data_IF_896844950660
#
_entry.id   IF_896844950660
#
_cell.length_a   1.000
_cell.length_b   1.000
_cell.length_c   1.000
_cell.angle_alpha   90.00
_cell.angle_beta   90.00
_cell.angle_gamma   90.00
#
_symmetry.space_group_name_H-M   'P 1'
#
loop_
_entity.id
_entity.type
_entity.pdbx_description
1 polymer ?
#
# COMPACT_ATOMS: atom_id res chain seq x y z
N UNK A 1 -41.04 7.67 31.34
CA UNK A 1 -39.72 8.89 32.32
C UNK A 1 -39.75 7.77 33.82
N UNK A 2 -38.47 8.14 34.36
CA UNK A 2 -37.30 8.49 33.37
C UNK A 2 -36.21 7.29 34.00
N UNK A 3 -34.89 6.92 33.21
CA UNK A 3 -33.85 6.43 33.47
C UNK A 3 -33.07 7.50 33.53
N UNK A 4 -31.70 7.79 34.74
CA UNK A 4 -29.91 8.35 34.51
C UNK A 4 -29.85 7.41 35.15
N UNK A 5 -28.14 6.69 35.24
CA UNK A 5 -26.84 7.96 34.87
C UNK A 5 -26.00 6.44 34.61
N UNK A 6 -25.79 6.72 33.40
CA UNK A 6 -24.83 5.92 33.31
C UNK A 6 -23.62 6.56 32.39
N UNK A 7 -23.96 7.73 32.28
CA UNK A 7 -22.75 8.23 30.79
C UNK A 7 -21.66 8.95 31.88
N UNK A 8 -21.13 9.10 32.98
CA UNK A 8 -20.62 10.19 34.19
C UNK A 8 -19.32 9.84 33.99
N UNK A 9 -18.86 8.72 33.96
CA UNK A 9 -17.31 7.78 33.93
C UNK A 9 -16.18 7.80 32.63
N UNK A 10 -16.64 8.15 31.87
CA UNK A 10 -16.24 8.39 30.29
C UNK A 10 -15.68 9.83 29.78
N UNK A 11 -16.53 10.73 30.22
CA UNK A 11 -16.98 11.88 29.48
C UNK A 11 -15.89 12.61 30.23
N UNK A 12 -15.24 12.41 31.36
CA UNK A 12 -14.90 13.69 32.35
C UNK A 12 -13.21 13.44 31.94
N UNK A 13 -12.74 12.74 31.82
CA UNK A 13 -11.28 12.11 31.52
C UNK A 13 -11.11 12.81 30.22
N UNK A 14 -11.36 12.91 29.02
CA UNK A 14 -11.33 13.28 27.65
C UNK A 14 -11.77 15.13 27.67
N UNK A 15 -12.54 15.53 28.14
CA UNK A 15 -12.91 17.24 28.67
C UNK A 15 -12.08 17.79 29.32
N UNK A 16 -11.04 16.75 30.25
CA UNK A 16 -10.19 17.42 31.39
C UNK A 16 -8.84 17.28 30.07
N UNK A 17 -8.27 16.54 29.63
CA UNK A 17 -7.29 16.28 28.77
C UNK A 17 -7.50 17.58 27.51
N UNK A 18 -8.40 17.80 26.90
CA UNK A 18 -9.09 18.87 25.86
C UNK A 18 -8.46 20.17 26.47
N UNK A 19 -8.87 20.82 28.00
CA UNK A 19 -8.92 21.88 28.61
C UNK A 19 -7.40 22.10 29.28
N UNK A 20 -6.71 20.56 29.53
CA UNK A 20 -5.14 21.16 29.75
C UNK A 20 -4.43 21.44 28.31
N UNK A 21 -4.89 21.06 26.99
CA UNK A 21 -3.85 21.23 26.08
C UNK A 21 -4.23 22.84 25.29
N UNK A 22 -5.56 23.02 25.93
CA UNK A 22 -5.80 24.63 25.61
C UNK A 22 -5.09 25.16 26.38
N UNK A 23 -5.10 25.37 27.59
CA UNK A 23 -4.39 26.00 28.43
C UNK A 23 -2.47 25.90 28.31
N UNK A 24 -2.34 25.33 27.81
CA UNK A 24 -0.88 24.74 27.86
C UNK A 24 -0.41 25.63 26.32
N UNK A 25 -1.36 26.00 24.94
CA UNK A 25 -0.95 26.77 24.07
C UNK A 25 -1.27 28.13 24.34
N UNK A 26 -1.92 28.61 25.68
CA UNK A 26 -2.17 29.83 25.46
C UNK A 26 -1.31 30.76 26.35
N UNK A 27 0.17 30.22 27.25
CA UNK A 27 0.59 30.27 27.51
C UNK A 27 2.36 30.21 27.12
N UNK A 28 2.36 29.88 26.05
CA UNK A 28 3.70 30.34 25.19
C UNK A 28 4.07 30.95 24.55
N UNK A 29 5.48 31.79 25.28
CA UNK A 29 5.80 32.98 25.05
C UNK A 29 6.34 33.31 23.47
N UNK A 30 5.88 32.22 22.52
CA UNK A 30 5.74 32.21 21.47
C UNK A 30 4.37 32.46 20.43
N UNK A 31 4.15 33.25 19.85
CA UNK A 31 2.35 33.32 19.52
C UNK A 31 2.10 32.54 19.02
N UNK A 32 0.79 32.69 18.57
CA UNK A 32 -0.02 31.55 17.69
C UNK A 32 0.54 31.12 16.84
N UNK A 33 0.82 30.32 15.75
CA UNK A 33 0.56 29.76 14.29
C UNK A 33 -0.37 30.50 13.91
N UNK A 34 -0.02 30.03 12.26
CA UNK A 34 -1.00 31.41 11.86
C UNK A 34 -2.07 29.91 10.92
N UNK A 35 -2.65 29.19 11.20
CA UNK A 35 -3.84 28.12 10.82
C UNK A 35 -4.49 28.26 11.14
N UNK A 36 -5.82 28.98 12.05
CA UNK A 36 -6.77 28.81 11.92
C UNK A 36 -7.99 30.63 11.46
N UNK A 37 -8.36 30.49 10.44
CA UNK A 37 -9.01 30.84 9.48
C UNK A 37 -10.17 31.39 10.61
N UNK A 38 -10.76 32.75 11.17
CA UNK A 38 -12.20 32.85 11.72
C UNK A 38 -13.59 32.47 11.02
N UNK A 39 -14.54 31.74 11.41
CA UNK A 39 -15.67 31.93 10.97
C UNK A 39 -16.28 30.49 9.82
N UNK A 40 -17.33 30.12 10.38
CA UNK A 40 -18.22 28.85 9.42
C UNK A 40 -17.69 27.74 9.68
N UNK A 41 -17.14 27.36 9.79
CA UNK A 41 -16.49 25.22 9.92
C UNK A 41 -16.18 24.63 10.89
N UNK A 42 -16.88 25.81 12.42
CA UNK A 42 -17.53 24.56 13.60
C UNK A 42 -18.59 23.65 13.32
N UNK A 43 -19.21 24.07 12.31
CA UNK A 43 -20.48 23.13 12.18
C UNK A 43 -20.90 22.05 11.59
N UNK A 44 -19.43 21.88 10.73
CA UNK A 44 -19.56 20.33 10.16
C UNK A 44 -18.90 19.18 10.86
N UNK A 45 -18.04 19.91 12.09
CA UNK A 45 -17.09 18.84 12.72
C UNK A 45 -18.17 18.02 13.63
N UNK A 46 -18.92 19.07 14.19
CA UNK A 46 -20.17 18.04 15.63
C UNK A 46 -20.72 17.00 14.66
N UNK A 47 -21.45 17.13 13.57
CA UNK A 47 -22.13 16.46 12.73
C UNK A 47 -21.20 14.57 11.96
N UNK A 48 -20.22 14.97 12.10
CA UNK A 48 -19.21 13.74 11.85
C UNK A 48 -19.26 13.41 13.13
N UNK A 49 -18.71 13.33 14.39
CA UNK A 49 -18.91 13.10 15.85
C UNK A 49 -19.99 12.47 15.94
N UNK A 50 -21.36 12.54 15.88
CA UNK A 50 -22.53 12.06 16.34
C UNK A 50 -22.99 11.23 15.29
N UNK A 51 -22.14 10.93 13.93
CA UNK A 51 -22.17 9.41 13.09
C UNK A 51 -21.52 8.66 13.71
N UNK A 52 -20.63 8.92 14.02
CA UNK A 52 -19.40 8.01 14.65
C UNK A 52 -20.37 7.19 15.83
N UNK A 53 -21.02 8.07 16.96
CA UNK A 53 -21.80 7.46 18.06
C UNK A 53 -22.96 6.57 17.39
N UNK A 54 -23.60 6.57 16.57
CA UNK A 54 -25.03 5.88 16.06
C UNK A 54 -24.48 4.89 15.28
N UNK A 55 -23.39 4.85 14.27
CA UNK A 55 -22.84 3.68 13.94
C UNK A 55 -22.50 2.51 14.56
N UNK A 56 -21.81 2.82 15.63
CA UNK A 56 -21.40 1.88 16.76
C UNK A 56 -22.52 1.05 17.43
N UNK A 57 -23.87 1.61 17.46
CA UNK A 57 -24.87 1.17 18.48
C UNK A 57 -25.97 0.44 17.49
N UNK A 58 -25.65 0.24 16.11
CA UNK A 58 -26.45 -0.54 15.14
C UNK A 58 -25.84 -1.53 14.71
N UNK A 59 -24.67 -1.82 14.65
CA UNK A 59 -23.98 -3.00 14.69
C UNK A 59 -24.38 -4.57 15.25
N UNK A 60 -24.98 -5.76 14.99
CA UNK A 60 -25.35 -6.63 15.71
C UNK A 60 -24.13 -7.69 16.15
N UNK A 61 -23.34 -6.85 16.57
CA UNK A 61 -21.66 -7.89 16.85
C UNK A 61 -21.94 -9.00 17.91
N UNK A 62 -22.26 -10.20 17.72
CA UNK A 62 -22.47 -11.49 18.42
C UNK A 62 -20.81 -12.07 18.34
N UNK A 63 -20.46 -10.88 19.46
CA UNK A 63 -19.39 -11.69 20.26
C UNK A 63 -19.57 -13.27 20.46
N UNK A 64 -18.43 -13.97 19.50
CA UNK A 64 -18.91 -15.43 20.00
C UNK A 64 -17.54 -15.36 21.29
N UNK A 65 -17.48 -15.85 22.14
CA UNK A 65 -16.92 -15.59 23.15
C UNK A 65 -16.15 -17.47 22.85
N UNK A 66 -14.73 -16.94 22.61
CA UNK A 66 -14.43 -18.10 21.82
C UNK A 66 -13.97 -18.77 23.62
N UNK A 67 -14.02 -20.11 23.53
CA UNK A 67 -13.31 -21.04 24.43
C UNK A 67 -12.27 -20.46 24.82
N UNK A 68 -11.39 -20.43 25.75
CA UNK A 68 -9.90 -20.11 26.32
C UNK A 68 -9.41 -21.33 25.95
N UNK A 69 -8.16 -21.40 24.57
CA UNK A 69 -7.49 -22.28 25.07
C UNK A 69 -6.71 -22.80 26.02
N UNK A 70 -6.91 -24.17 26.24
CA UNK A 70 -5.70 -24.25 27.52
C UNK A 70 -4.57 -23.70 27.67
N UNK A 71 -4.63 -23.23 28.61
CA UNK A 71 -3.05 -22.50 29.08
C UNK A 71 -1.87 -22.87 28.40
N UNK A 72 -1.26 -22.60 27.22
CA UNK A 72 -0.11 -23.41 26.36
C UNK A 72 0.94 -23.11 27.15
N UNK A 73 1.62 -24.26 28.04
CA UNK A 73 3.11 -23.81 28.84
C UNK A 73 4.06 -23.35 28.18
N UNK A 74 4.06 -22.50 27.90
CA UNK A 74 5.36 -21.16 27.28
C UNK A 74 6.70 -21.80 27.57
N UNK A 75 7.07 -22.64 27.09
CA UNK A 75 8.55 -22.43 27.54
C UNK A 75 9.78 -21.33 27.34
N UNK A 76 10.37 -21.35 28.74
CA UNK A 76 11.18 -20.14 28.77
C UNK A 76 12.15 -19.98 27.67
N UNK A 77 12.95 -18.78 27.43
CA UNK A 77 13.40 -18.76 26.33
C UNK A 77 14.95 -18.72 26.68
N UNK A 78 15.40 -19.46 27.99
CA UNK A 78 16.45 -19.89 28.57
C UNK A 78 16.38 -18.77 29.90
N UNK A 79 17.77 -18.96 30.79
CA UNK A 79 17.62 -17.34 31.95
C UNK A 79 18.45 -16.48 31.90
N UNK A 80 18.10 -15.79 32.74
CA UNK A 80 19.54 -14.58 32.84
C UNK A 80 20.68 -15.08 33.70
N UNK A 81 21.70 -13.97 33.78
CA UNK A 81 22.60 -14.07 34.42
C UNK A 81 22.72 -14.63 36.14
N UNK A 82 21.48 -14.42 36.95
CA UNK A 82 20.93 -14.74 38.07
C UNK A 82 19.96 -15.91 37.97
N UNK A 83 19.80 -16.58 37.03
CA UNK A 83 19.14 -17.96 36.85
C UNK A 83 17.41 -17.69 36.95
N UNK A 84 17.07 -16.33 36.54
CA UNK A 84 15.69 -16.70 36.51
C UNK A 84 15.28 -16.57 35.28
N UNK A 85 14.39 -17.77 34.73
CA UNK A 85 13.92 -17.02 33.45
C UNK A 85 12.95 -16.09 32.54
N UNK A 86 13.68 -15.97 31.28
CA UNK A 86 13.36 -15.01 30.58
C UNK A 86 12.28 -14.97 29.85
N UNK A 87 11.14 -14.05 30.09
CA UNK A 87 10.05 -14.27 29.41
C UNK A 87 10.27 -14.59 27.95
N UNK A 88 9.19 -15.69 27.39
CA UNK A 88 9.08 -15.88 25.83
C UNK A 88 9.11 -15.11 24.80
N UNK A 89 10.02 -15.02 24.05
CA UNK A 89 9.72 -13.77 22.92
C UNK A 89 9.07 -14.17 22.21
N UNK A 90 8.24 -13.41 21.43
CA UNK A 90 6.62 -13.45 20.95
C UNK A 90 7.18 -13.77 19.38
N UNK A 91 6.67 -15.19 18.72
CA UNK A 91 6.66 -15.11 17.26
C UNK A 91 6.04 -14.08 16.71
N UNK A 92 6.57 -13.34 16.06
CA UNK A 92 6.36 -12.77 14.51
C UNK A 92 5.43 -12.89 13.47
N UNK A 93 4.43 -12.42 12.83
CA UNK A 93 3.98 -13.40 11.77
C UNK A 93 3.60 -11.96 11.21
N UNK A 94 3.40 -11.58 9.69
CA UNK A 94 3.10 -10.92 8.89
C UNK A 94 2.41 -11.83 7.38
N UNK A 95 1.38 -11.31 7.35
CA UNK A 95 0.37 -11.44 5.86
C UNK A 95 0.51 -10.22 4.46
N UNK A 96 0.75 -10.67 3.60
CA UNK A 96 0.82 -9.87 2.68
C UNK A 96 -0.08 -10.32 1.32
N UNK A 97 -1.03 -9.67 1.18
CA UNK A 97 -1.60 -9.77 -0.27
C UNK A 97 -1.37 -8.52 -1.02
N UNK A 98 -0.71 -8.87 -2.65
CA UNK A 98 -0.63 -8.54 -3.59
C UNK A 98 -1.42 -8.51 -4.65
N UNK A 99 -2.35 -7.45 -5.53
CA UNK A 99 -3.15 -7.77 -6.94
C UNK A 99 -2.16 -6.72 -7.83
N UNK A 100 -2.27 -7.39 -8.79
CA UNK A 100 -2.23 -6.72 -10.07
C UNK A 100 -2.78 -5.66 -10.83
N UNK A 101 -3.29 -5.55 -11.72
CA UNK A 101 -4.16 -4.41 -12.67
C UNK A 101 -5.16 -5.02 -12.74
N UNK A 102 -5.95 -4.19 -12.24
CA UNK A 102 -7.46 -4.26 -12.58
C UNK A 102 -8.38 -3.51 -13.72
N UNK A 103 -7.75 -2.97 -13.92
CA UNK A 103 -8.31 -1.53 -15.31
C UNK A 103 -9.89 -1.64 -15.16
N UNK A 104 -10.66 -1.41 -13.96
CA UNK A 104 -11.91 -0.85 -14.55
C UNK A 104 -12.72 -2.04 -14.30
N UNK A 105 -12.48 -2.61 -13.38
CA UNK A 105 -13.05 -4.41 -13.30
C UNK A 105 -13.17 -4.59 -11.53
N UNK A 106 -14.72 -3.74 -11.59
CA UNK A 106 -14.66 -3.96 -9.56
C UNK A 106 -15.37 -5.75 -9.78
N UNK A 107 -15.91 -6.01 -10.21
CA UNK A 107 -16.34 -7.98 -10.33
C UNK A 107 -15.43 -8.64 -9.93
N UNK A 108 -14.01 -8.87 -10.97
CA UNK A 108 -13.28 -9.26 -10.59
C UNK A 108 -12.17 -8.95 -9.52
N UNK A 109 -12.27 -7.61 -9.08
CA UNK A 109 -11.51 -7.04 -7.89
C UNK A 109 -12.36 -7.86 -6.61
N UNK A 110 -13.22 -7.83 -6.42
CA UNK A 110 -14.02 -8.71 -5.35
C UNK A 110 -14.19 -10.39 -5.72
N UNK A 111 -13.90 -10.42 -6.60
CA UNK A 111 -13.81 -12.06 -6.70
C UNK A 111 -12.50 -12.61 -5.97
N UNK A 112 -11.63 -11.66 -6.62
CA UNK A 112 -9.89 -11.88 -6.24
C UNK A 112 -10.05 -11.77 -4.37
N UNK A 113 -10.37 -10.24 -4.08
CA UNK A 113 -10.31 -10.14 -2.83
C UNK A 113 -11.30 -10.32 -1.71
N UNK A 114 -12.16 -11.28 -2.53
CA UNK A 114 -12.66 -12.62 -1.06
C UNK A 114 -11.89 -13.75 -1.78
N UNK A 115 -11.21 -14.27 -2.44
CA UNK A 115 -10.45 -15.49 -2.67
C UNK A 115 -9.12 -15.52 -1.89
N UNK A 116 -8.51 -14.39 -1.60
CA UNK A 116 -7.38 -13.74 -1.04
C UNK A 116 -7.48 -13.77 0.72
N UNK A 117 -8.59 -13.05 1.10
CA UNK A 117 -9.34 -13.31 2.22
C UNK A 117 -8.88 -11.99 2.62
N UNK A 118 -8.90 -10.62 1.53
CA UNK A 118 -8.42 -9.29 1.52
C UNK A 118 -9.64 -8.61 2.96
N UNK A 119 -10.86 -9.21 1.91
CA UNK A 119 -12.27 -8.63 1.96
C UNK A 119 -13.12 -9.68 2.61
N UNK A 120 -14.26 -9.55 3.19
CA UNK A 120 -15.02 -10.63 3.92
C UNK A 120 -16.53 -10.45 2.29
N UNK A 121 -17.59 -11.36 2.85
CA UNK A 121 -18.82 -11.95 1.51
C UNK A 121 -19.31 -10.50 1.53
N UNK A 122 -19.55 -9.49 2.06
CA UNK A 122 -20.05 -7.97 2.07
C UNK A 122 -18.74 -7.06 1.33
N UNK A 123 -17.86 -7.66 1.20
CA UNK A 123 -16.69 -6.71 0.49
C UNK A 123 -16.23 -5.71 1.36
N UNK A 124 -16.51 -6.18 3.07
CA UNK A 124 -15.46 -5.06 4.03
C UNK A 124 -14.11 -5.44 4.27
N UNK A 125 -13.52 -4.77 4.44
CA UNK A 125 -11.83 -5.36 5.06
C UNK A 125 -12.32 -6.32 6.19
N UNK A 126 -11.71 -7.93 5.86
CA UNK A 126 -11.97 -8.67 6.69
C UNK A 126 -10.93 -8.63 7.78
N UNK A 127 -9.92 -8.08 8.22
CA UNK A 127 -9.24 -8.33 9.45
C UNK A 127 -7.99 -9.59 8.90
N UNK A 128 -8.20 -10.55 8.09
CA UNK A 128 -7.18 -11.79 8.35
C UNK A 128 -6.03 -11.45 6.99
N UNK A 129 -5.64 -10.47 7.19
CA UNK A 129 -4.57 -9.64 6.05
C UNK A 129 -3.90 -8.69 7.04
N UNK A 130 -2.79 -8.53 6.68
CA UNK A 130 -2.02 -7.21 7.60
C UNK A 130 -2.10 -6.21 6.82
N UNK A 131 -1.58 -6.52 5.42
CA UNK A 131 -1.38 -5.59 4.35
C UNK A 131 -2.42 -6.24 3.11
N UNK A 132 -2.92 -4.89 2.62
CA UNK A 132 -2.96 -5.38 0.94
C UNK A 132 -2.12 -4.23 0.43
N UNK A 133 -1.98 -4.81 -0.85
CA UNK A 133 -0.83 -3.99 -1.94
C UNK A 133 -1.48 -3.97 -3.39
N UNK A 134 -1.69 -3.21 -3.72
CA UNK A 134 -2.51 -2.98 -5.20
C UNK A 134 -1.39 -2.06 -6.11
N UNK A 135 -0.50 -2.80 -7.53
CA UNK A 135 0.32 -2.08 -7.54
C UNK A 135 0.21 -1.49 -9.40
N UNK A 136 -1.09 -0.68 -9.20
CA UNK A 136 -1.79 0.02 -10.22
C UNK A 136 -2.01 0.19 -11.23
N UNK A 137 -2.50 0.63 -12.31
CA UNK A 137 -3.59 0.49 -13.32
C UNK A 137 -4.78 -0.56 -12.90
N UNK A 138 -5.93 0.59 -11.90
CA UNK A 138 -6.67 0.23 -11.12
C UNK A 138 -7.72 0.76 -12.31
N UNK A 139 -7.41 1.71 -12.57
CA UNK A 139 -8.29 3.05 -13.90
C UNK A 139 -8.13 2.10 -15.57
N UNK A 140 -9.23 2.52 -16.71
CA UNK A 140 -9.03 1.99 -17.62
C UNK A 140 -9.71 0.97 -18.04
N UNK A 141 -9.76 0.50 -19.55
CA UNK A 141 -10.52 -0.67 -19.96
C UNK A 141 -11.92 -0.95 -19.96
N UNK A 142 -11.77 -0.90 -18.25
CA UNK A 142 -13.34 -1.16 -17.76
C UNK A 142 -14.29 0.13 -17.58
N UNK A 143 -15.44 0.43 -16.58
CA UNK A 143 -16.19 1.13 -16.35
C UNK A 143 -16.58 1.69 -15.11
N UNK A 144 -15.83 0.64 -14.00
CA UNK A 144 -16.14 0.87 -12.66
C UNK A 144 -14.90 1.91 -11.56
N UNK A 145 -14.46 2.89 -12.32
CA UNK A 145 -13.65 3.79 -11.83
C UNK A 145 -14.07 4.15 -10.70
N UNK A 146 -14.86 4.82 -10.82
CA UNK A 146 -15.32 5.46 -9.80
C UNK A 146 -15.71 4.86 -8.74
N UNK A 147 -16.15 3.62 -8.77
CA UNK A 147 -16.60 2.69 -7.77
C UNK A 147 -15.67 1.50 -6.84
N UNK A 148 -14.38 1.21 -7.84
CA UNK A 148 -13.23 0.78 -7.15
C UNK A 148 -12.43 2.01 -6.82
N UNK A 149 -12.74 2.98 -6.87
CA UNK A 149 -11.55 3.93 -6.28
C UNK A 149 -12.60 4.46 -4.84
N UNK A 150 -13.37 4.58 -4.90
CA UNK A 150 -14.65 4.67 -3.39
C UNK A 150 -14.19 3.34 -3.00
N UNK A 151 -14.55 2.18 -3.59
CA UNK A 151 -13.99 1.27 -2.44
C UNK A 151 -12.65 0.93 -1.65
N UNK A 152 -11.66 1.45 -2.34
CA UNK A 152 -10.14 1.28 -2.29
C UNK A 152 -9.78 2.18 -1.13
N UNK A 153 -10.66 3.59 -1.14
CA UNK A 153 -10.74 4.18 -0.21
C UNK A 153 -11.35 3.95 1.30
N UNK A 154 -12.53 3.50 0.79
CA UNK A 154 -13.37 2.29 1.95
C UNK A 154 -12.68 1.54 2.82
N UNK A 155 -11.80 0.47 2.09
CA UNK A 155 -10.78 -0.25 2.63
C UNK A 155 -9.74 0.09 3.59
N UNK A 156 -9.05 1.48 3.10
CA UNK A 156 -8.32 1.78 3.28
C UNK A 156 -8.40 2.46 4.60
N UNK A 157 -10.05 2.95 5.10
CA UNK A 157 -10.36 3.65 6.47
C UNK A 157 -10.53 2.40 7.35
N UNK A 158 -11.16 1.35 6.94
CA UNK A 158 -11.33 0.12 7.28
C UNK A 158 -10.41 -1.07 8.10
N UNK A 159 -9.56 -0.91 7.05
CA UNK A 159 -7.94 -1.28 7.48
C UNK A 159 -7.60 -1.16 8.34
N UNK A 160 -7.49 0.68 8.44
CA UNK A 160 -6.46 1.40 9.65
C UNK A 160 -7.32 0.90 10.67
N UNK A 161 -8.52 0.88 11.12
CA UNK A 161 -9.09 0.78 12.26
C UNK A 161 -8.52 -0.45 13.43
N UNK A 162 -8.19 -1.43 11.94
CA UNK A 162 -7.50 -2.86 12.91
C UNK A 162 -6.16 -2.66 12.47
N UNK A 163 -5.33 -1.68 12.44
CA UNK A 163 -3.63 -1.50 12.16
C UNK A 163 -3.06 -2.01 11.36
N UNK A 164 -4.49 -2.54 10.02
CA UNK A 164 -4.29 -2.92 8.81
C UNK A 164 -3.43 -1.92 8.21
N UNK A 165 -3.28 -1.97 6.44
CA UNK A 165 -2.69 -1.33 5.55
C UNK A 165 -3.04 -1.47 4.19
N UNK A 166 -3.83 -0.09 3.54
CA UNK A 166 -4.18 -0.75 2.30
C UNK A 166 -2.85 0.53 1.39
N UNK A 167 -2.23 -0.49 0.59
CA UNK A 167 -0.68 0.45 0.20
C UNK A 167 -1.13 -0.07 -1.43
N UNK A 168 -0.89 1.18 -2.09
CA UNK A 168 -1.52 1.61 -3.76
C UNK A 168 -0.21 2.10 -4.20
N UNK A 169 0.26 1.52 -5.11
CA UNK A 169 1.41 2.34 -6.05
C UNK A 169 0.37 2.70 -7.52
N UNK A 170 0.59 3.86 -7.98
CA UNK A 170 0.25 4.48 -9.35
C UNK A 170 0.64 3.47 -10.46
N UNK A 171 -0.15 3.05 -11.09
CA UNK A 171 0.45 2.64 -12.72
C UNK A 171 0.32 3.32 -13.86
N UNK A 172 0.98 3.19 -14.91
CA UNK A 172 0.94 4.15 -16.03
C UNK A 172 -0.74 4.79 -16.29
N UNK A 173 -1.40 3.76 -15.93
CA UNK A 173 -3.02 4.20 -16.67
C UNK A 173 -3.66 5.50 -15.96
N UNK A 174 -3.17 6.02 -14.31
CA UNK A 174 -3.58 6.74 -13.43
C UNK A 174 -2.64 8.19 -14.15
N UNK A 175 -1.03 7.98 -14.79
CA UNK A 175 -0.73 8.90 -15.09
C UNK A 175 -0.81 9.32 -16.72
N UNK A 176 -1.78 8.77 -17.51
CA UNK A 176 -2.02 8.67 -18.56
C UNK A 176 -2.85 9.28 -18.87
N UNK A 177 -4.33 9.21 -17.43
CA UNK A 177 -5.59 9.94 -17.61
C UNK A 177 -5.12 11.46 -17.25
N UNK A 178 -3.90 11.97 -16.19
CA UNK A 178 -3.48 12.80 -15.58
C UNK A 178 -3.16 13.76 -16.66
N UNK A 179 -2.56 13.08 -17.63
CA UNK A 179 -1.76 14.19 -18.74
C UNK A 179 -2.50 13.97 -20.03
N UNK A 180 -4.15 13.83 -20.19
CA UNK A 180 -4.94 13.85 -21.36
C UNK A 180 -4.91 12.75 -21.96
N UNK A 181 -4.39 11.95 -22.07
CA UNK A 181 -4.07 10.48 -22.53
C UNK A 181 -4.84 8.72 -22.58
N UNK A 182 -6.13 9.62 -22.84
CA UNK A 182 -7.55 8.66 -22.92
C UNK A 182 -7.06 7.60 -23.95
N UNK A 183 -6.41 7.31 -24.71
CA UNK A 183 -6.52 5.82 -25.84
C UNK A 183 -7.54 4.49 -25.52
N UNK A 184 -7.18 4.73 -23.64
CA UNK A 184 -7.70 3.15 -23.57
C UNK A 184 -9.20 3.59 -22.42
N UNK A 185 -9.60 4.99 -22.63
CA UNK A 185 -10.64 5.13 -21.79
C UNK A 185 -12.28 4.72 -22.68
N UNK A 186 -12.99 4.07 -22.17
CA UNK A 186 -14.04 3.27 -22.97
C UNK A 186 -15.00 5.15 -23.13
N UNK A 187 -16.16 5.04 -24.11
CA UNK A 187 -17.48 5.61 -24.05
C UNK A 187 -17.71 5.69 -23.16
N UNK A 188 -18.29 4.52 -23.16
CA UNK A 188 -19.34 4.14 -21.63
C UNK A 188 -18.88 4.60 -20.66
N UNK A 189 -17.77 4.72 -20.09
CA UNK A 189 -16.85 4.93 -19.35
C UNK A 189 -16.48 6.42 -18.47
N UNK A 190 -16.58 7.22 -20.02
CA UNK A 190 -17.11 8.78 -19.49
C UNK A 190 -17.91 9.23 -19.47
N UNK A 191 -19.30 8.96 -19.95
CA UNK A 191 -20.22 8.68 -19.17
C UNK A 191 -20.76 8.50 -17.65
N UNK A 192 -19.98 7.67 -16.81
CA UNK A 192 -20.12 7.07 -15.32
C UNK A 192 -19.60 8.31 -14.76
N UNK A 193 -19.25 9.41 -15.21
CA UNK A 193 -19.20 10.24 -14.31
C UNK A 193 -20.26 11.67 -14.63
N UNK A 194 -21.10 11.32 -15.54
CA UNK A 194 -21.75 12.29 -15.60
C UNK A 194 -23.68 12.20 -14.84
N UNK A 195 -23.87 12.63 -13.94
CA UNK A 195 -23.84 13.64 -13.98
C UNK A 195 -23.08 14.34 -12.79
N UNK A 196 -21.80 13.64 -12.37
CA UNK A 196 -21.48 13.89 -11.23
C UNK A 196 -20.28 14.74 -11.59
N UNK A 197 -19.93 15.05 -12.34
CA UNK A 197 -18.95 16.25 -12.77
C UNK A 197 -18.66 16.07 -14.29
N UNK A 198 -16.89 16.26 -14.50
CA UNK A 198 -16.80 16.11 -15.93
C UNK A 198 -15.32 14.82 -15.72
N UNK A 199 -15.25 14.04 -15.69
CA UNK A 199 -14.10 12.77 -15.84
C UNK A 199 -12.64 13.52 -16.07
N UNK A 200 -12.64 14.69 -17.08
CA UNK A 200 -11.75 15.83 -17.20
C UNK A 200 -10.85 16.36 -15.94
N UNK A 201 -12.28 17.03 -15.24
CA UNK A 201 -12.32 18.05 -13.58
C UNK A 201 -11.48 16.34 -12.58
N UNK A 202 -12.65 15.44 -12.79
CA UNK A 202 -11.73 14.26 -11.49
C UNK A 202 -10.38 13.63 -11.59
N UNK A 203 -9.78 13.57 -12.69
CA UNK A 203 -8.72 12.80 -13.30
C UNK A 203 -7.79 14.07 -13.01
N UNK A 204 -7.87 15.83 -12.92
CA UNK A 204 -6.67 16.22 -13.31
C UNK A 204 -6.95 17.34 -11.95
N UNK A 205 -8.16 17.76 -11.46
CA UNK A 205 -7.82 18.97 -10.22
C UNK A 205 -9.24 18.35 -9.36
N UNK A 206 -9.69 17.70 -9.70
CA UNK A 206 -10.83 16.50 -8.68
C UNK A 206 -10.40 15.91 -7.90
N UNK A 207 -11.74 14.99 -7.57
CA UNK A 207 -11.47 14.27 -6.39
C UNK A 207 -10.44 13.14 -6.33
N UNK A 208 -10.32 12.70 -7.68
CA UNK A 208 -9.41 11.34 -7.79
C UNK A 208 -7.98 11.96 -8.06
N UNK A 209 -7.40 13.06 -8.65
CA UNK A 209 -6.48 13.74 -8.80
C UNK A 209 -5.98 13.69 -7.59
N UNK A 210 -6.61 14.30 -6.60
CA UNK A 210 -6.83 14.56 -5.04
C UNK A 210 -6.28 13.74 -4.05
N UNK A 211 -7.00 12.15 -4.35
CA UNK A 211 -6.81 11.17 -4.33
C UNK A 211 -5.16 10.39 -4.46
N UNK A 212 -5.12 10.48 -5.57
CA UNK A 212 -3.85 9.80 -6.04
C UNK A 212 -2.76 11.06 -5.34
N UNK A 213 -2.88 12.25 -5.29
CA UNK A 213 -1.75 12.59 -4.53
C UNK A 213 -1.67 12.61 -2.97
N UNK A 214 -2.64 12.48 -2.30
CA UNK A 214 -2.68 12.06 -0.71
C UNK A 214 -2.17 10.81 -0.70
N UNK A 215 -2.92 9.71 -1.21
CA UNK A 215 -2.93 8.30 -0.61
C UNK A 215 -1.53 7.14 -1.48
N UNK A 216 -1.65 7.58 -2.60
CA UNK A 216 -0.92 6.44 -3.40
C UNK A 216 0.97 7.50 -3.66
N UNK A 217 1.46 6.08 -3.94
CA UNK A 217 2.76 6.23 -4.38
C UNK A 217 3.64 5.66 -5.54
N UNK A 218 4.57 6.32 -6.02
CA UNK A 218 4.72 5.86 -7.57
C UNK A 218 5.58 4.75 -7.56
N UNK A 219 6.43 4.34 -6.24
CA UNK A 219 7.13 3.07 -5.85
C UNK A 219 6.80 2.54 -4.44
N UNK A 220 6.63 1.85 -4.08
CA UNK A 220 6.82 1.12 -2.43
C UNK A 220 7.74 0.77 -2.21
N UNK A 221 8.31 0.51 -0.74
CA UNK A 221 8.87 -0.20 0.02
C UNK A 221 8.15 -0.55 1.27
N UNK A 222 7.86 -2.03 1.19
CA UNK A 222 7.45 -2.49 2.64
C UNK A 222 8.15 -3.67 3.06
N UNK A 223 8.63 -3.00 4.12
CA UNK A 223 9.50 -3.50 5.75
C UNK A 223 8.87 -4.85 5.98
N UNK A 224 9.02 -6.23 6.27
CA UNK A 224 8.18 -7.07 6.80
C UNK A 224 8.72 -7.06 8.06
N UNK A 225 9.25 -6.61 8.88
CA UNK A 225 9.30 -6.11 10.08
C UNK A 225 9.24 -4.74 10.68
N UNK A 226 8.88 -4.81 11.74
CA UNK A 226 8.69 -2.98 11.93
C UNK A 226 10.26 -2.54 12.55
N UNK A 227 11.23 -3.04 12.99
CA UNK A 227 12.65 -2.84 13.02
C UNK A 227 13.05 -2.08 11.54
N UNK A 228 12.57 -2.31 10.74
CA UNK A 228 13.04 -1.51 9.89
C UNK A 228 12.14 -0.64 9.24
N UNK A 229 11.22 -0.45 9.97
CA UNK A 229 10.53 1.22 9.92
C UNK A 229 9.42 0.90 9.15
N UNK A 230 8.12 2.02 9.13
CA UNK A 230 6.80 1.43 8.85
C UNK A 230 6.94 1.10 6.71
N UNK A 231 5.81 1.23 6.39
CA UNK A 231 5.67 1.07 5.02
C UNK A 231 6.41 2.78 4.25
N UNK A 232 7.45 2.20 3.10
CA UNK A 232 7.70 3.40 2.50
C UNK A 232 9.51 4.07 3.37
N UNK A 233 9.60 3.22 4.54
CA UNK A 233 11.03 3.86 5.08
C UNK A 233 11.93 3.94 4.08
N UNK A 234 12.36 4.87 3.81
CA UNK A 234 14.01 5.32 3.40
C UNK A 234 14.65 3.72 3.24
N UNK A 235 15.41 3.24 2.44
CA UNK A 235 16.41 2.25 2.16
C UNK A 235 18.03 3.09 1.63
N UNK A 236 19.16 3.64 1.96
CA UNK A 236 19.06 3.60 3.28
C UNK A 236 18.29 4.42 4.15
N UNK A 237 18.11 4.41 5.15
CA UNK A 237 17.73 5.32 6.29
C UNK A 237 17.90 6.59 6.89
N UNK A 238 17.66 7.62 7.30
CA UNK A 238 18.33 8.71 7.47
C UNK A 238 19.36 8.27 8.57
N UNK A 239 20.49 8.81 8.40
CA UNK A 239 21.92 8.40 9.16
C UNK A 239 21.07 9.15 10.48
N UNK A 240 21.40 7.90 11.87
CA UNK A 240 20.91 8.79 13.25
C UNK A 240 19.37 7.97 13.14
N UNK A 241 19.02 7.55 12.27
CA UNK A 241 17.02 7.40 12.94
C UNK A 241 17.16 5.86 13.44
N UNK A 242 15.95 5.60 14.29
CA UNK A 242 15.55 4.47 14.96
C UNK A 242 15.79 3.38 14.13
N UNK A 243 16.02 3.25 12.68
CA UNK A 243 15.79 2.25 11.98
C UNK A 243 17.34 2.21 11.35
N UNK A 244 17.97 2.84 11.83
CA UNK A 244 19.88 2.89 10.99
C UNK A 244 20.25 1.00 11.14
N UNK A 245 19.94 0.91 12.78
CA UNK A 245 20.62 -0.41 13.19
C UNK A 245 20.57 -1.51 12.48
N UNK A 246 19.12 -1.81 12.69
CA UNK A 246 17.88 -3.22 11.98
C UNK A 246 18.14 -2.58 10.64
N UNK A 247 18.60 -2.04 9.90
CA UNK A 247 18.76 -1.39 8.30
C UNK A 247 20.54 -2.15 7.69
N UNK A 248 21.32 -1.82 8.89
CA UNK A 248 22.57 -2.51 8.83
C UNK A 248 22.97 -3.59 8.86
N UNK A 249 21.93 -4.42 9.37
CA UNK A 249 22.54 -5.85 10.06
C UNK A 249 21.41 -7.00 9.01
N UNK A 250 21.27 -8.28 10.15
CA UNK A 250 20.87 -9.22 9.31
C UNK A 250 19.27 -8.90 8.52
N UNK A 251 18.43 -7.68 9.43
CA UNK A 251 17.16 -7.51 8.61
C UNK A 251 17.44 -6.72 7.18
N UNK A 252 18.30 -6.21 7.02
CA UNK A 252 18.29 -5.04 6.05
C UNK A 252 17.67 -4.87 4.92
N UNK A 253 17.56 -6.48 4.33
CA UNK A 253 17.12 -6.49 3.16
C UNK A 253 15.39 -7.35 3.31
N UNK A 254 14.89 -7.18 4.49
CA UNK A 254 13.93 -8.20 5.05
C UNK A 254 12.76 -7.30 4.36
N UNK A 255 12.03 -7.01 3.14
CA UNK A 255 11.51 -5.92 2.59
C UNK A 255 11.31 -6.28 0.78
N UNK A 256 10.19 -6.05 1.18
CA UNK A 256 9.72 -6.21 -0.53
C UNK A 256 9.51 -4.88 -0.97
N UNK A 257 10.10 -4.46 -2.35
CA UNK A 257 9.87 -3.09 -3.14
C UNK A 257 8.58 -3.66 -4.16
N UNK A 258 7.69 -2.73 -4.02
CA UNK A 258 6.15 -2.89 -4.92
C UNK A 258 6.38 -1.77 -6.17
N UNK A 259 6.53 -1.73 -6.96
CA UNK A 259 5.83 -0.93 -8.70
C UNK A 259 5.57 -1.05 -9.50
N UNK A 260 4.87 -0.41 -10.56
CA UNK A 260 4.06 -0.75 -11.50
C UNK A 260 4.62 -1.45 -12.53
N UNK A 261 5.75 -0.68 -13.29
CA UNK A 261 6.35 -0.98 -14.59
C UNK A 261 7.19 -2.19 -14.16
N UNK A 262 8.12 -1.46 -13.44
CA UNK A 262 9.52 -2.44 -13.14
C UNK A 262 11.21 -1.46 -12.61
N UNK A 263 11.93 -1.60 -11.29
CA UNK A 263 12.74 -0.63 -11.21
C UNK A 263 13.88 -1.12 -12.15
N UNK A 264 14.26 -0.39 -13.37
CA UNK A 264 15.22 -0.66 -14.29
C UNK A 264 16.67 -0.39 -13.84
N UNK A 265 17.65 -1.54 -14.00
CA UNK A 265 19.00 -1.45 -13.35
C UNK A 265 19.68 0.05 -13.54
N UNK A 266 19.19 0.23 -14.51
CA UNK A 266 19.96 1.95 -15.23
C UNK A 266 19.43 3.14 -14.73
N UNK A 267 18.34 2.45 -13.88
CA UNK A 267 17.55 4.12 -13.50
C UNK A 267 18.21 4.90 -11.97
N UNK A 268 17.95 6.21 -12.62
CA UNK A 268 19.52 7.22 -11.61
C UNK A 268 19.00 6.89 -10.12
N UNK A 269 17.44 7.14 -10.29
CA UNK A 269 16.81 7.34 -8.85
C UNK A 269 16.38 6.38 -7.86
N UNK A 270 17.07 5.35 -7.80
CA UNK A 270 16.82 4.25 -7.13
C UNK A 270 17.39 4.07 -5.77
N UNK A 271 18.00 5.27 -5.11
CA UNK A 271 17.91 5.93 -3.74
C UNK A 271 18.04 7.00 -3.56
N UNK A 272 17.78 7.26 -2.49
CA UNK A 272 16.71 6.39 -1.51
C UNK A 272 16.05 6.02 -1.80
N UNK A 273 15.25 4.88 -1.82
CA UNK A 273 14.20 3.78 -2.05
C UNK A 273 13.39 3.78 -0.65
N UNK A 274 11.96 4.35 -0.88
CA UNK A 274 11.01 4.81 -2.07
C UNK A 274 11.32 6.21 -2.77
N UNK A 275 11.61 7.11 -1.61
CA UNK A 275 11.47 8.87 -1.35
C UNK A 275 11.91 9.29 -2.55
N UNK A 276 13.43 8.50 -3.57
CA UNK A 276 13.38 9.59 -4.72
C UNK A 276 13.02 9.25 -6.10
N UNK A 277 12.37 7.97 -5.84
CA UNK A 277 11.30 7.85 -6.69
C UNK A 277 9.92 8.40 -6.60
N UNK A 278 9.01 8.62 -4.75
CA UNK A 278 8.32 9.03 -5.05
C UNK A 278 7.95 10.81 -5.41
N UNK A 279 9.20 11.55 -4.67
CA UNK A 279 9.27 12.72 -5.06
C UNK A 279 9.20 13.70 -6.16
N UNK A 280 9.80 12.40 -7.48
CA UNK A 280 9.68 12.87 -8.79
C UNK A 280 8.34 12.55 -8.83
N UNK A 281 7.78 11.59 -8.65
CA UNK A 281 6.24 11.43 -9.12
C UNK A 281 5.13 12.50 -8.75
N UNK A 282 5.35 12.65 -7.23
CA UNK A 282 4.54 13.97 -6.62
C UNK A 282 4.81 14.92 -7.07
N UNK A 283 5.94 15.37 -7.57
CA UNK A 283 6.49 16.93 -8.40
C UNK A 283 5.61 16.85 -9.62
N UNK A 284 5.50 15.58 -10.39
CA UNK A 284 5.22 15.34 -11.72
C UNK A 284 3.65 15.73 -11.83
N UNK A 285 3.10 14.97 -11.01
CA UNK A 285 1.62 14.89 -10.83
C UNK A 285 1.10 15.89 -10.20
N UNK A 286 1.71 16.87 -9.41
CA UNK A 286 1.33 18.45 -9.47
C UNK A 286 1.46 19.10 -10.07
N UNK A 287 2.35 19.27 -10.90
CA UNK A 287 2.08 19.84 -12.66
C UNK A 287 1.55 19.58 -13.27
N UNK A 288 0.57 18.14 -13.59
CA UNK A 288 -0.38 18.11 -14.03
C UNK A 288 -1.80 18.71 -13.34
N UNK A 289 -1.85 18.55 -12.44
CA UNK A 289 -2.81 19.35 -11.57
C UNK A 289 -3.16 20.73 -11.77
N UNK A 290 -1.66 21.25 -11.70
CA UNK A 290 -1.10 23.15 -11.71
C UNK A 290 -1.60 23.17 -13.53
N UNK A 291 -1.45 22.46 -14.30
CA UNK A 291 -1.40 22.58 -15.63
C UNK A 291 -2.59 23.50 -15.85
N UNK A 292 -2.34 24.85 -16.82
CA UNK A 292 -3.46 25.58 -17.37
C UNK A 292 -3.14 25.97 -18.64
N UNK A 293 -4.03 25.60 -19.82
CA UNK A 293 -5.26 25.00 -19.66
C UNK A 293 -5.11 23.57 -19.56
N UNK A 294 -5.92 23.09 -18.83
CA UNK A 294 -6.03 21.84 -18.66
C UNK A 294 -6.15 21.20 -20.31
N UNK A 295 -5.52 20.75 -20.69
CA UNK A 295 -5.95 19.91 -22.02
C UNK A 295 -6.93 18.96 -22.90
N UNK A 296 -7.54 19.25 -23.96
CA UNK A 296 -8.72 18.55 -24.35
C UNK A 296 -8.15 17.19 -24.61
N UNK A 297 -8.69 16.15 -24.22
CA UNK A 297 -8.17 14.37 -24.00
C UNK A 297 -8.14 13.84 -25.88
N UNK A 298 -6.98 13.20 -25.83
CA UNK A 298 -6.73 12.27 -26.25
C UNK A 298 -6.85 10.94 -26.37
N UNK A 299 -7.80 10.35 -27.51
CA UNK A 299 -8.33 10.77 -28.74
C UNK A 299 -9.93 11.68 -28.63
N UNK A 300 -10.19 12.40 -29.23
CA UNK A 300 -9.41 12.88 -30.84
C UNK A 300 -8.50 13.66 -30.60
N UNK A 301 -8.52 14.54 -29.43
CA UNK A 301 -7.28 15.90 -29.49
C UNK A 301 -5.87 14.97 -30.37
N UNK A 302 -5.14 15.59 -30.17
CA UNK A 302 -3.84 15.62 -30.33
C UNK A 302 -3.18 15.42 -28.90
N UNK A 303 -2.30 14.32 -28.88
CA UNK A 303 -1.78 13.82 -27.65
C UNK A 303 -0.84 14.71 -26.77
N UNK A 304 -1.46 15.27 -25.67
CA UNK A 304 -1.34 16.49 -25.05
C UNK A 304 0.37 16.57 -24.60
N UNK A 305 1.17 15.39 -24.33
CA UNK A 305 2.40 15.51 -24.04
C UNK A 305 2.60 15.87 -22.37
N UNK A 306 3.79 15.56 -22.00
CA UNK A 306 4.36 16.04 -20.35
C UNK A 306 4.16 17.82 -20.41
N UNK A 307 3.46 17.83 -19.38
CA UNK A 307 3.39 19.48 -18.93
C UNK A 307 4.60 20.56 -19.21
N UNK A 308 4.68 22.12 -19.97
CA UNK A 308 5.74 22.50 -19.93
C UNK A 308 6.86 22.92 -18.61
N UNK A 309 7.62 23.00 -18.75
CA UNK A 309 8.76 22.78 -17.70
C UNK A 309 8.94 21.47 -16.71
N UNK A 310 8.43 20.67 -17.43
CA UNK A 310 8.64 19.08 -16.25
C UNK A 310 10.28 18.64 -16.88
N UNK A 311 10.98 18.45 -15.94
CA UNK A 311 12.08 18.11 -16.01
C UNK A 311 12.76 16.70 -16.76
N UNK A 312 13.82 16.63 -16.77
CA UNK A 312 14.34 15.16 -17.52
C UNK A 312 14.35 14.63 -16.43
N UNK A 313 14.23 14.26 -15.11
CA UNK A 313 14.05 13.55 -14.05
C UNK A 313 12.65 13.07 -14.43
N UNK A 314 11.58 13.75 -14.09
CA UNK A 314 10.51 13.71 -14.32
C UNK A 314 9.81 13.03 -15.64
N UNK A 315 10.62 13.24 -16.61
CA UNK A 315 10.01 12.80 -18.07
C UNK A 315 10.74 11.48 -18.16
N UNK A 316 12.04 10.94 -17.48
CA UNK A 316 12.35 9.59 -17.40
C UNK A 316 11.62 9.02 -16.40
N UNK A 317 11.00 9.50 -15.46
CA UNK A 317 9.93 8.91 -14.69
C UNK A 317 8.74 8.46 -15.32
N UNK A 318 8.33 8.99 -15.98
CA UNK A 318 7.30 9.05 -17.49
C UNK A 318 7.95 7.74 -18.52
N UNK A 319 9.12 7.70 -18.73
CA UNK A 319 10.14 7.16 -20.30
C UNK A 319 9.79 5.39 -19.99
N UNK A 320 9.80 4.73 -20.89
CA UNK A 320 9.93 3.24 -21.28
C UNK A 320 11.24 2.84 -20.18
N UNK A 321 12.02 3.37 -19.39
CA UNK A 321 13.06 2.90 -18.45
C UNK A 321 12.44 3.58 -17.34
N UNK A 322 11.46 3.86 -17.01
CA UNK A 322 11.17 4.72 -15.43
C UNK A 322 10.19 3.65 -14.89
N UNK A 323 9.92 4.02 -13.57
CA UNK A 323 9.17 2.45 -13.04
C UNK A 323 7.69 2.57 -13.49
N UNK A 324 7.51 3.36 -14.42
CA UNK A 324 6.11 3.30 -14.87
C UNK A 324 5.88 2.48 -16.00
N UNK A 325 6.72 1.83 -16.92
CA UNK A 325 6.63 1.29 -17.74
C UNK A 325 7.68 0.66 -18.50
N UNK A 326 8.76 0.13 -17.34
CA UNK A 326 10.08 -0.53 -17.75
C UNK A 326 9.17 -1.93 -17.96
N UNK A 327 9.80 -2.65 -18.76
CA UNK A 327 8.95 -4.28 -18.87
C UNK A 327 10.74 -4.66 -19.14
N UNK A 328 11.15 -4.78 -18.41
CA UNK A 328 12.44 -5.40 -18.82
C UNK A 328 12.78 -6.56 -18.05
N UNK A 329 11.97 -6.74 -16.65
CA UNK A 329 11.84 -7.66 -15.43
C UNK A 329 10.81 -9.11 -16.29
N UNK A 330 10.01 -8.30 -17.02
CA UNK A 330 9.21 -9.61 -18.10
C UNK A 330 9.62 -9.79 -19.00
N UNK A 331 10.20 -9.33 -19.87
CA UNK A 331 10.50 -9.13 -21.72
C UNK A 331 11.64 -10.22 -21.53
N UNK A 332 12.81 -9.37 -21.13
CA UNK A 332 14.33 -9.83 -21.14
C UNK A 332 14.03 -11.24 -20.96
N UNK A 333 15.30 -12.14 -21.52
CA UNK A 333 15.77 -13.27 -21.49
C UNK A 333 16.26 -13.73 -19.83
N UNK A 334 15.79 -14.86 -19.12
CA UNK A 334 16.28 -14.86 -17.42
C UNK A 334 17.74 -15.08 -17.67
N UNK A 335 18.91 -15.19 -18.05
CA UNK A 335 20.04 -15.25 -17.93
C UNK A 335 20.74 -13.49 -18.07
N UNK A 336 19.61 -12.73 -18.99
CA UNK A 336 19.93 -11.12 -18.73
C UNK A 336 19.38 -10.47 -17.85
N UNK A 337 18.26 -10.82 -17.46
CA UNK A 337 17.58 -10.44 -16.01
C UNK A 337 18.05 -10.95 -14.66
N UNK A 338 18.57 -11.72 -14.57
CA UNK A 338 19.06 -12.56 -13.48
C UNK A 338 20.37 -11.69 -12.88
N UNK A 339 20.88 -11.18 -14.18
CA UNK A 339 22.33 -10.99 -14.60
C UNK A 339 22.52 -9.80 -13.11
N UNK A 340 21.28 -9.03 -13.01
CA UNK A 340 21.21 -7.80 -12.96
C UNK A 340 19.88 -7.02 -12.09
N UNK A 341 19.50 -8.37 -11.28
CA UNK A 341 18.31 -8.22 -9.81
C UNK A 341 19.18 -7.97 -8.48
N UNK A 342 20.56 -8.30 -8.39
CA UNK A 342 21.06 -8.51 -7.55
C UNK A 342 21.47 -6.61 -7.08
N UNK A 343 21.89 -6.44 -8.56
CA UNK A 343 22.43 -5.04 -7.73
C UNK A 343 21.42 -3.58 -7.68
N UNK A 344 19.81 -4.36 -8.16
CA UNK A 344 18.68 -3.20 -7.91
C UNK A 344 18.38 -3.47 -6.56
N UNK A 345 18.48 -4.63 -6.11
CA UNK A 345 17.97 -4.98 -4.61
C UNK A 345 18.91 -4.63 -3.71
N UNK A 346 20.38 -4.31 -4.13
CA UNK A 346 20.69 -4.13 -3.09
C UNK A 346 20.75 -2.20 -2.59
N UNK A 347 20.90 -1.79 -4.27
CA UNK A 347 20.72 -0.59 -3.75
C UNK A 347 19.05 -0.33 -3.02
N UNK A 348 17.99 -0.87 -3.80
CA UNK A 348 16.37 -0.52 -2.67
C UNK A 348 16.05 -1.02 -1.38
N UNK A 349 17.80 -2.03 -0.75
CA UNK A 349 17.73 -2.87 0.32
C UNK A 349 16.51 -3.50 0.93
N UNK A 350 15.87 -4.57 -0.31
CA UNK A 350 14.92 -5.16 -0.46
C UNK A 350 14.94 -6.83 -0.45
N UNK A 351 14.60 -7.50 -0.75
CA UNK A 351 14.51 -9.10 -1.02
C UNK A 351 13.72 -9.25 -1.92
N UNK A 352 12.72 -8.71 -2.36
CA UNK A 352 12.01 -9.44 -3.82
C UNK A 352 11.41 -8.00 -4.22
N UNK A 353 11.02 -7.87 -5.69
CA UNK A 353 10.43 -6.85 -6.28
C UNK A 353 9.15 -7.39 -7.29
N UNK A 354 8.00 -6.63 -6.55
CA UNK A 354 6.76 -7.12 -7.16
C UNK A 354 6.41 -6.05 -8.22
N UNK A 355 5.98 -6.45 -9.05
CA UNK A 355 5.06 -5.45 -10.23
C UNK A 355 4.04 -6.13 -10.96
N UNK A 356 3.54 -5.41 -11.61
CA UNK A 356 2.29 -5.63 -12.64
C UNK A 356 2.29 -5.45 -14.07
N UNK A 357 1.64 -4.34 -15.04
CA UNK A 357 2.52 -3.61 -16.17
C UNK A 357 2.72 -4.41 -17.47
N UNK A 358 3.03 -5.93 -17.25
CA UNK A 358 3.14 -6.78 -18.10
C UNK A 358 2.58 -7.65 -18.07
N UNK A 359 1.29 -8.30 -18.73
CA UNK A 359 0.55 -9.12 -18.25
C UNK A 359 0.99 -10.55 -18.31
N UNK A 360 0.93 -11.89 -17.17
CA UNK A 360 1.51 -12.92 -17.54
C UNK A 360 0.09 -13.77 -17.96
N UNK A 361 -0.48 -13.80 -18.58
CA UNK A 361 -1.95 -14.09 -18.79
C UNK A 361 -2.61 -15.53 -18.14
N UNK A 362 -1.74 -16.95 -18.13
CA UNK A 362 -1.45 -17.71 -17.27
C UNK A 362 -1.13 -18.07 -16.30
N UNK A 363 -0.37 -17.42 -15.31
CA UNK A 363 0.24 -17.33 -14.28
C UNK A 363 1.15 -16.27 -14.00
N UNK A 364 1.18 -16.18 -12.60
CA UNK A 364 1.95 -15.10 -11.74
C UNK A 364 3.78 -15.87 -11.94
N UNK A 365 4.46 -14.96 -12.74
CA UNK A 365 5.66 -15.08 -13.05
C UNK A 365 7.16 -14.93 -11.83
N UNK A 366 7.09 -16.00 -11.51
CA UNK A 366 8.28 -15.81 -10.58
C UNK A 366 9.54 -16.17 -10.94
N UNK A 367 10.54 -15.41 -11.23
CA UNK A 367 12.03 -15.39 -12.02
C UNK A 367 13.06 -15.12 -11.36
N UNK A 368 14.05 -15.43 -11.28
CA UNK A 368 15.21 -15.47 -10.81
C UNK A 368 15.56 -15.78 -9.03
N UNK A 369 15.07 -16.89 -9.02
CA UNK A 369 14.82 -17.90 -7.97
C UNK A 369 13.93 -17.14 -6.98
N UNK A 370 12.95 -16.70 -7.67
CA UNK A 370 12.01 -15.27 -7.15
C UNK A 370 11.80 -14.04 -6.62
N UNK A 371 13.31 -13.69 -6.79
CA UNK A 371 13.51 -12.42 -6.71
C UNK A 371 12.84 -10.62 -7.58
N UNK A 372 12.02 -11.72 -8.56
CA UNK A 372 11.53 -10.79 -9.46
C UNK A 372 9.99 -11.66 -9.49
N UNK A 373 9.02 -10.82 -9.15
CA UNK A 373 7.75 -11.24 -9.24
C UNK A 373 6.81 -10.50 -10.30
N UNK A 374 6.01 -10.33 -11.37
CA UNK A 374 5.40 -10.35 -12.02
C UNK A 374 3.85 -10.67 -11.41
N UNK A 375 3.29 -10.16 -11.22
CA UNK A 375 1.85 -10.05 -10.65
C UNK A 375 0.54 -9.86 -11.59
N UNK A 376 0.71 -9.27 -12.48
CA UNK A 376 -0.36 -9.01 -13.82
C UNK A 376 -0.36 -10.26 -14.18
N UNK A 377 -1.40 -10.88 -13.83
CA UNK A 377 -2.25 -11.99 -14.61
C UNK A 377 -3.16 -11.38 -15.98
N UNK A 378 -3.52 -10.26 -16.09
CA UNK A 378 -4.46 -9.77 -17.10
C UNK A 378 -5.48 -9.98 -16.62
N UNK A 379 -6.32 -10.07 -15.31
CA UNK A 379 -7.29 -9.92 -14.35
C UNK A 379 -8.76 -9.71 -14.60
N UNK A 380 -8.45 -8.30 -15.28
CA UNK A 380 -9.91 -7.74 -16.04
C UNK A 380 -10.38 -8.22 -16.93
N UNK A 381 -11.85 -8.13 -17.13
CA UNK A 381 -12.31 -8.77 -17.90
C UNK A 381 -11.62 -8.43 -19.82
N UNK A 382 -11.57 -7.55 -19.89
CA UNK A 382 -10.42 -6.55 -20.87
C UNK A 382 -9.41 -7.63 -21.49
N UNK A 383 -8.68 -8.31 -20.83
CA UNK A 383 -7.99 -9.18 -21.09
C UNK A 383 -8.52 -10.52 -20.97
N UNK A 384 -9.43 -11.42 -20.10
CA UNK A 384 -9.29 -12.59 -19.93
C UNK A 384 -8.45 -13.45 -19.25
N UNK A 385 -7.03 -12.80 -18.37
CA UNK A 385 -6.19 -13.78 -18.12
C UNK A 385 -6.74 -14.67 -16.56
N UNK A 386 -5.86 -14.98 -16.14
CA UNK A 386 -5.88 -15.95 -14.57
C UNK A 386 -6.38 -14.84 -13.56
N UNK A 387 -7.61 -14.89 -12.48
CA UNK A 387 -7.91 -14.37 -11.92
C UNK A 387 -6.81 -14.55 -10.38
N UNK A 388 -5.62 -14.16 -10.27
CA UNK A 388 -4.75 -14.27 -9.32
C UNK A 388 -4.27 -13.07 -8.14
N UNK A 389 -3.97 -13.39 -6.67
CA UNK A 389 -3.37 -12.42 -6.03
C UNK A 389 -2.15 -13.32 -5.45
N UNK A 390 -0.90 -12.57 -4.82
CA UNK A 390 0.13 -12.81 -4.58
C UNK A 390 0.38 -12.75 -3.30
N UNK A 391 0.48 -13.84 -2.63
CA UNK A 391 0.29 -13.86 -0.69
C UNK A 391 1.62 -14.24 -0.65
N UNK A 392 1.93 -13.43 0.40
CA UNK A 392 3.10 -13.44 1.48
C UNK A 392 3.05 -13.70 2.91
N UNK A 393 3.82 -14.52 3.18
CA UNK A 393 3.55 -14.68 4.86
C UNK A 393 5.33 -14.73 5.36
N UNK A 394 5.27 -13.82 6.11
CA UNK A 394 6.31 -13.47 7.05
C UNK A 394 6.57 -14.03 8.19
N UNK A 395 7.56 -14.57 8.99
CA UNK A 395 7.54 -15.27 10.18
C UNK A 395 8.89 -15.23 10.84
N UNK A 396 9.03 -14.49 11.66
CA UNK A 396 10.21 -14.54 12.86
C UNK A 396 9.68 -15.44 13.45
N UNK A 397 10.52 -16.78 13.94
CA UNK A 397 10.32 -17.60 15.60
C UNK A 397 11.64 -17.02 15.86
N UNK A 398 11.40 -17.16 17.69
CA UNK A 398 12.75 -17.33 18.63
C UNK A 398 13.05 -18.89 18.56
N UNK A 399 14.57 -18.79 18.53
CA UNK A 399 15.60 -20.28 18.53
C UNK A 399 15.98 -20.21 20.42
N UNK A 400 15.38 -21.69 20.86
CA UNK A 400 15.73 -21.51 22.07
C UNK A 400 17.40 -21.35 22.18
N UNK A 401 17.92 -20.90 23.26
CA UNK A 401 19.42 -20.68 23.54
C UNK A 401 19.73 -19.33 22.28
N UNK A 402 18.63 -18.71 21.72
CA UNK A 402 19.25 -17.14 21.19
C UNK A 402 18.77 -17.11 19.77
N UNK A 403 18.96 -15.93 19.35
CA UNK A 403 18.71 -16.17 17.65
C UNK A 403 17.17 -16.27 17.46
N UNK A 404 17.02 -16.03 16.00
CA UNK A 404 15.62 -16.28 15.33
C UNK A 404 15.82 -16.90 13.95
N UNK A 405 14.29 -17.51 13.95
CA UNK A 405 14.15 -18.64 12.40
C UNK A 405 13.61 -17.53 11.78
N UNK A 406 13.96 -17.20 10.36
CA UNK A 406 13.14 -16.02 9.76
C UNK A 406 12.90 -17.24 8.75
N UNK A 407 11.89 -17.46 8.69
CA UNK A 407 10.93 -17.87 7.54
C UNK A 407 9.95 -17.14 6.65
N UNK A 408 9.83 -17.34 5.08
CA UNK A 408 9.06 -16.34 4.10
C UNK A 408 8.52 -17.54 3.06
N UNK A 409 7.44 -17.57 3.27
CA UNK A 409 6.12 -18.57 1.89
C UNK A 409 5.20 -17.48 1.03
N UNK A 410 6.00 -17.29 -0.21
CA UNK A 410 5.16 -17.10 -1.33
C UNK A 410 4.72 -17.69 -1.98
N UNK A 411 3.14 -17.40 -2.15
CA UNK A 411 2.07 -17.99 -3.34
C UNK A 411 1.87 -17.10 -4.29
N UNK A 412 1.06 -17.99 -5.38
CA UNK A 412 0.22 -17.38 -6.44
C UNK A 412 -1.03 -17.84 -5.68
N UNK A 413 -2.45 -17.35 -5.58
CA UNK A 413 -3.60 -18.11 -5.14
C UNK A 413 -4.24 -17.83 -6.32
N UNK A 414 -5.41 -18.75 -6.59
CA UNK A 414 -6.06 -18.41 -8.10
C UNK A 414 -7.76 -19.08 -7.40
N UNK A 415 -8.05 -18.24 -8.40
CA UNK A 415 -9.99 -17.81 -8.10
C UNK A 415 -10.49 -19.78 -8.56
N UNK A 416 -9.42 -20.16 -9.95
CA UNK A 416 -9.92 -21.36 -10.38
C UNK A 416 -9.40 -22.50 -10.62
N UNK A 417 -7.74 -22.67 -9.87
CA UNK A 417 -7.05 -23.72 -9.89
C UNK A 417 -6.13 -23.51 -8.61
N UNK A 418 -5.57 -24.82 -8.50
CA UNK A 418 -4.65 -25.12 -7.16
C UNK A 418 -3.55 -23.57 -7.08
N UNK A 419 -3.53 -23.07 -6.11
CA UNK A 419 -2.63 -22.55 -4.91
C UNK A 419 -1.21 -22.80 -5.73
N UNK A 420 -0.45 -22.19 -5.95
CA UNK A 420 1.23 -22.25 -6.29
C UNK A 420 2.37 -21.63 -5.25
N UNK A 421 3.01 -22.66 -5.04
CA UNK A 421 4.65 -22.60 -3.89
C UNK A 421 5.43 -22.29 -5.12
N UNK A 422 5.52 -20.24 -4.69
CA UNK A 422 6.82 -20.09 -5.40
C UNK A 422 8.39 -19.72 -4.90
N UNK A 423 7.97 -19.31 -3.86
CA UNK A 423 9.21 -19.09 -2.76
C UNK A 423 8.61 -20.07 -1.66
N UNK A 424 9.61 -20.56 -0.94
CA UNK A 424 9.75 -21.44 0.64
C UNK A 424 11.32 -21.15 1.02
N UNK A 425 11.14 -19.81 1.91
CA UNK A 425 12.66 -19.83 2.41
C UNK A 425 12.80 -19.57 3.26
N UNK A 426 14.15 -20.25 4.39
CA UNK A 426 14.06 -19.79 5.60
C UNK A 426 15.69 -20.19 5.73
N UNK A 427 16.35 -19.04 6.94
CA UNK A 427 17.32 -18.70 7.63
C UNK A 427 17.08 -18.70 9.08
N UNK A 428 18.54 -18.76 9.31
CA UNK A 428 19.02 -18.45 10.80
C UNK A 428 19.88 -17.40 11.06
N UNK A 429 18.76 -17.18 12.01
CA UNK A 429 19.81 -15.43 12.03
C UNK A 429 20.29 -15.22 13.86
N UNK A 430 21.87 -15.06 13.59
CA UNK A 430 22.69 -15.45 14.54
C UNK A 430 22.65 -14.08 15.42
N UNK A 431 21.92 -13.94 16.81
CA UNK A 431 22.04 -12.71 17.64
C UNK A 431 20.76 -11.75 18.01
N UNK A 432 21.17 -10.80 18.47
CA UNK A 432 20.08 -10.00 18.59
C UNK A 432 19.57 -9.15 17.49
N UNK A 433 17.73 -8.98 17.53
CA UNK A 433 17.52 -8.37 16.15
C UNK A 433 17.66 -6.93 16.13
N UNK A 434 17.91 -6.10 17.56
CA UNK A 434 17.95 -4.68 17.90
C UNK A 434 19.48 -4.21 18.60
#
# INVERSE_FOLDING_TARGET
MPRGTTLAFIALPLLALSLAYYAQSSSSPLGPAPHLGTGLQLSLALSGFIGYAQAAVQAPFRFKLSEQPAEAVLEADGCDEQGYALAPRPRFTRKIIAVGDIHGDIGNAERILQMAGVVDEDNNWSGNVDVFVQTGDIIDRGDDTIELFNWMEDLREQALAVNGIVLTVLGNHEYMNAIGDWRYVLDSEKKTFEPRGSRLEAVTTGWLAHAWAANYTTAARLPLHGLLGPPNTDYPPPKGSAFARANAGPLSHAAFSFVHGGLAPAYPNLQPFPSAINNLGSSLLRRLMERKPQPQPHPPSSYPGLPAGTTREEARLYGADGPLWYRGWADDDEKKACSKVDEVLAKTGTRRMVMGHTPQFDAIAARCDGKVLIIDTGISHAYGGALSALSIEYTLEPVNGGGWKEQEVVKALYADYDDELLVSSTRDLDGDLW
#
